data_IF_482582456375
#
_entry.id   IF_482582456375
#
_cell.length_a   1.000
_cell.length_b   1.000
_cell.length_c   1.000
_cell.angle_alpha   90.00
_cell.angle_beta   90.00
_cell.angle_gamma   90.00
#
_symmetry.space_group_name_H-M   'P 1'
#
loop_
_entity.id
_entity.type
_entity.pdbx_description
1 polymer ?
#
# COMPACT_ATOMS: atom_id res chain seq x y z
N UNK A 1 -20.86 3.85 17.27
CA UNK A 1 -20.61 4.93 16.72
C UNK A 1 -18.46 5.70 17.26
N UNK A 2 -18.46 4.94 18.76
CA UNK A 2 -17.12 5.69 18.53
C UNK A 2 -15.61 4.81 18.20
N UNK A 3 -16.08 3.11 17.31
CA UNK A 3 -15.11 2.84 16.48
C UNK A 3 -14.92 3.33 15.00
N UNK A 4 -16.26 3.61 14.67
CA UNK A 4 -16.33 4.63 13.05
C UNK A 4 -15.81 5.64 12.84
N UNK A 5 -15.53 6.48 14.25
CA UNK A 5 -14.82 7.67 14.28
C UNK A 5 -13.40 7.53 13.94
N UNK A 6 -13.28 6.11 15.31
CA UNK A 6 -11.67 6.30 15.78
C UNK A 6 -11.53 5.92 14.09
N UNK A 7 -12.04 4.99 13.70
CA UNK A 7 -11.40 4.18 11.77
C UNK A 7 -11.65 5.68 11.13
N UNK A 8 -11.66 6.35 11.07
CA UNK A 8 -12.17 7.88 10.43
C UNK A 8 -10.46 8.01 10.96
N UNK A 9 -10.84 9.19 11.99
CA UNK A 9 -9.27 9.65 12.61
C UNK A 9 -7.78 8.97 12.16
N UNK A 10 -8.30 7.37 12.40
CA UNK A 10 -7.29 6.52 12.06
C UNK A 10 -6.66 6.81 10.52
N UNK A 11 -7.81 6.76 10.01
CA UNK A 11 -7.29 7.30 8.09
C UNK A 11 -7.24 7.86 7.65
N UNK A 12 -7.30 9.07 8.23
CA UNK A 12 -7.29 10.74 8.06
C UNK A 12 -5.42 10.40 8.28
N UNK A 13 -5.06 10.53 9.54
CA UNK A 13 -3.69 10.38 9.54
C UNK A 13 -3.04 9.28 8.76
N UNK A 14 -3.48 8.28 8.75
CA UNK A 14 -2.64 7.17 7.85
C UNK A 14 -2.26 7.70 6.52
N UNK A 15 -3.57 8.34 5.99
CA UNK A 15 -3.42 8.86 4.38
C UNK A 15 -2.36 9.53 4.14
N UNK A 16 -2.34 10.62 4.76
CA UNK A 16 -1.90 12.12 5.19
C UNK A 16 -0.50 11.59 5.07
N UNK A 17 0.72 10.73 5.66
CA UNK A 17 1.59 10.04 6.06
C UNK A 17 1.61 9.53 4.89
N UNK A 18 1.08 8.24 4.37
CA UNK A 18 1.29 7.81 3.50
C UNK A 18 1.28 8.12 1.94
N UNK A 19 0.52 9.41 1.41
CA UNK A 19 0.60 10.03 0.14
C UNK A 19 1.94 10.76 0.40
N UNK A 20 2.43 11.25 1.43
CA UNK A 20 4.02 12.13 1.47
C UNK A 20 4.72 10.88 1.42
N UNK A 21 4.68 9.62 2.22
CA UNK A 21 5.75 8.20 2.19
C UNK A 21 5.53 7.79 1.11
N UNK A 22 4.61 8.43 -0.06
CA UNK A 22 5.02 6.93 -1.53
C UNK A 22 3.69 6.37 -1.22
N UNK A 23 2.96 6.00 -0.59
CA UNK A 23 2.19 4.76 -0.32
C UNK A 23 2.31 4.04 1.22
N UNK A 24 1.26 3.00 1.61
CA UNK A 24 1.12 2.23 2.92
C UNK A 24 0.26 2.97 3.58
N UNK A 25 -0.66 3.43 3.42
CA UNK A 25 -1.82 4.10 4.61
C UNK A 25 -1.81 2.99 5.09
N UNK A 26 -2.17 1.80 4.61
CA UNK A 26 -3.34 0.72 4.80
C UNK A 26 -2.29 0.22 5.92
N UNK A 27 -0.91 0.10 5.83
CA UNK A 27 -0.14 -0.98 7.18
C UNK A 27 -0.41 0.14 8.39
N UNK A 28 -0.50 1.24 8.50
CA UNK A 28 -1.07 1.82 9.48
C UNK A 28 -2.36 1.59 10.16
N UNK A 29 -3.22 0.61 9.47
CA UNK A 29 -4.29 0.21 9.60
C UNK A 29 -4.25 -1.14 10.26
N UNK A 30 -3.31 -1.59 9.88
CA UNK A 30 -3.06 -2.95 9.89
C UNK A 30 -3.53 -3.46 11.46
N UNK A 31 -2.87 -2.86 12.51
CA UNK A 31 -2.99 -3.41 13.73
C UNK A 31 -3.91 -2.56 14.17
N UNK A 32 -4.52 -1.80 14.30
CA UNK A 32 -5.88 -1.95 14.70
C UNK A 32 -7.32 -2.29 13.94
N UNK A 33 -7.19 -2.69 12.58
CA UNK A 33 -8.61 -3.66 12.03
C UNK A 33 -7.87 -4.62 12.53
N UNK A 34 -6.86 -5.34 13.16
CA UNK A 34 -6.67 -6.58 13.34
C UNK A 34 -7.08 -7.15 14.82
N UNK A 35 -6.97 -5.40 15.79
CA UNK A 35 -7.40 -5.69 17.26
C UNK A 35 -9.27 -5.79 17.14
N UNK A 36 -9.61 -4.78 16.04
CA UNK A 36 -11.15 -4.34 16.60
C UNK A 36 -11.80 -5.72 15.97
N UNK A 37 -11.45 -5.90 14.52
CA UNK A 37 -12.14 -7.13 14.08
C UNK A 37 -11.42 -8.49 13.75
N UNK A 38 -9.97 -8.34 13.75
CA UNK A 38 -9.46 -9.82 13.93
C UNK A 38 -8.70 -9.76 12.86
N UNK A 39 -7.96 -10.65 12.65
CA UNK A 39 -6.77 -10.82 11.66
C UNK A 39 -7.42 -11.15 10.15
N UNK A 40 -8.32 -11.80 9.98
CA UNK A 40 -9.17 -12.09 8.77
C UNK A 40 -9.75 -11.08 8.22
N UNK A 41 -10.00 -10.10 9.16
CA UNK A 41 -11.05 -8.65 8.70
C UNK A 41 -9.80 -7.85 8.15
N UNK A 42 -8.94 -8.11 8.32
CA UNK A 42 -7.31 -6.91 7.94
C UNK A 42 -7.61 -6.50 6.35
N UNK A 43 -7.17 -7.65 5.45
CA UNK A 43 -7.36 -7.17 4.24
C UNK A 43 -8.51 -6.60 3.51
N UNK A 44 -9.41 -7.34 3.65
CA UNK A 44 -10.73 -6.72 2.79
C UNK A 44 -10.96 -5.23 3.32
N UNK A 45 -11.12 -5.04 4.73
CA UNK A 45 -11.14 -3.99 5.38
C UNK A 45 -9.88 -2.83 4.75
N UNK A 46 -8.88 -2.97 5.19
CA UNK A 46 -7.73 -2.12 4.41
C UNK A 46 -7.84 -2.11 2.63
N UNK A 47 -8.18 -2.98 1.73
CA UNK A 47 -8.19 -2.87 0.41
C UNK A 47 -10.11 -2.26 0.24
N UNK A 48 -10.81 -2.08 1.18
CA UNK A 48 -11.82 -1.14 0.87
C UNK A 48 -11.41 0.31 1.21
N UNK A 49 -10.40 0.63 2.29
CA UNK A 49 -10.17 2.13 2.96
C UNK A 49 -9.03 2.49 2.05
N UNK A 50 -8.18 1.73 1.86
CA UNK A 50 -7.27 1.85 0.18
C UNK A 50 -8.29 2.11 -1.19
N UNK A 51 -9.37 1.53 -1.73
CA UNK A 51 -9.83 1.83 -2.39
C UNK A 51 -10.60 3.61 -2.70
N UNK A 52 -11.39 3.59 -1.26
CA UNK A 52 -11.81 4.84 -1.63
C UNK A 52 -10.89 5.96 -1.04
N UNK A 53 -10.08 5.69 -0.98
CA UNK A 53 -8.72 6.67 -0.62
C UNK A 53 -8.54 7.11 -1.77
N UNK A 54 -7.92 5.57 -2.78
CA UNK A 54 -7.06 5.86 -4.13
C UNK A 54 -8.04 6.59 -5.28
N UNK A 55 -9.79 6.60 -5.02
CA UNK A 55 -10.48 7.07 -5.65
C UNK A 55 -10.44 8.45 -5.63
N UNK A 56 -10.21 8.93 -4.48
CA UNK A 56 -9.90 10.66 -4.14
C UNK A 56 -8.35 10.89 -4.66
N UNK A 57 -7.49 10.43 -4.23
CA UNK A 57 -5.78 10.25 -4.70
C UNK A 57 -5.89 9.99 -6.43
N UNK A 58 -6.91 9.49 -7.46
CA UNK A 58 -6.98 9.58 -8.41
C UNK A 58 -7.45 10.53 -9.40
N UNK A 59 -8.48 11.71 -8.61
CA UNK A 59 -9.13 12.98 -9.03
C UNK A 59 -8.05 13.76 -8.67
N UNK A 60 -7.17 14.23 -7.92
CA UNK A 60 -6.48 14.72 -7.38
C UNK A 60 -5.20 14.88 -8.07
N UNK A 61 -4.82 14.03 -8.36
CA UNK A 61 -3.43 13.57 -9.48
C UNK A 61 -3.85 13.21 -10.68
N UNK A 62 -4.61 12.94 -11.09
CA UNK A 62 -4.81 12.56 -12.03
C UNK A 62 -3.82 12.87 -13.24
N UNK A 63 -3.37 14.33 -13.59
CA UNK A 63 -2.41 15.06 -14.45
C UNK A 63 -1.20 14.41 -14.08
N UNK A 64 -0.92 13.88 -13.57
CA UNK A 64 0.77 13.58 -12.58
C UNK A 64 0.70 12.03 -13.16
N UNK A 65 0.03 11.73 -14.14
CA UNK A 65 -0.19 10.02 -13.99
C UNK A 65 1.00 9.68 -15.45
N UNK A 66 1.78 9.06 -15.05
CA UNK A 66 2.64 8.10 -16.15
C UNK A 66 2.19 6.81 -16.88
N UNK A 67 1.39 7.18 -18.41
CA UNK A 67 0.65 5.64 -18.62
C UNK A 67 1.71 4.85 -19.11
N UNK A 68 2.78 5.38 -19.25
CA UNK A 68 3.50 4.39 -19.95
C UNK A 68 3.78 2.91 -19.00
N UNK A 69 3.89 3.73 -18.17
CA UNK A 69 3.76 2.89 -16.77
C UNK A 69 2.80 2.36 -16.57
N UNK A 70 1.46 3.13 -16.46
CA UNK A 70 0.45 1.99 -15.98
C UNK A 70 -0.09 1.14 -16.80
N UNK A 71 0.75 0.88 -18.42
CA UNK A 71 0.16 0.00 -19.17
C UNK A 71 1.19 -1.36 -19.29
N UNK A 72 2.46 -1.36 -18.64
CA UNK A 72 3.20 -2.37 -17.95
C UNK A 72 2.58 -2.75 -16.15
N UNK A 73 1.98 -2.25 -15.64
CA UNK A 73 1.76 -2.21 -14.60
C UNK A 73 0.53 -2.81 -14.26
N UNK A 74 -0.61 -2.18 -14.86
CA UNK A 74 -1.48 -2.59 -14.58
C UNK A 74 -2.00 -4.07 -14.45
N UNK A 75 -1.63 -4.60 -15.80
CA UNK A 75 -2.27 -5.89 -16.17
C UNK A 75 -1.41 -7.28 -14.79
N UNK A 76 -0.28 -6.51 -14.29
CA UNK A 76 0.45 -7.38 -13.58
C UNK A 76 -0.22 -7.68 -12.10
N UNK A 77 -0.59 -6.16 -11.65
CA UNK A 77 -1.10 -5.91 -10.62
C UNK A 77 -2.28 -6.40 -10.25
N UNK A 78 -3.74 -6.75 -11.30
CA UNK A 78 -5.32 -6.95 -11.47
C UNK A 78 -4.99 -8.61 -11.02
N UNK A 79 -3.84 -9.06 -12.18
CA UNK A 79 -4.06 -10.22 -12.48
C UNK A 79 -3.62 -11.21 -10.99
N UNK A 80 -2.42 -10.30 -10.12
CA UNK A 80 -1.83 -10.52 -9.07
C UNK A 80 -2.57 -10.34 -7.89
N UNK A 81 -3.62 -9.25 -8.09
CA UNK A 81 -4.81 -8.71 -7.10
C UNK A 81 -5.69 -10.21 -7.22
N UNK A 82 -6.15 -10.27 -7.79
CA UNK A 82 -6.81 -11.60 -8.43
C UNK A 82 -6.66 -13.07 -7.80
N UNK A 83 -5.27 -13.17 -7.70
CA UNK A 83 -4.66 -14.32 -7.19
C UNK A 83 -4.57 -14.44 -6.10
N UNK A 84 -3.95 -13.60 -5.38
CA UNK A 84 -3.29 -12.69 -4.02
C UNK A 84 -5.40 -12.81 -2.93
N UNK A 85 -6.24 -12.57 -3.86
CA UNK A 85 -7.42 -12.49 -3.14
C UNK A 85 -8.15 -13.22 -2.82
N UNK A 86 -7.71 -14.40 -4.15
CA UNK A 86 -8.35 -15.47 -3.89
C UNK A 86 -7.80 -16.54 -3.14
N UNK A 87 -6.33 -16.41 -3.09
CA UNK A 87 -5.80 -17.29 -2.13
C UNK A 87 -5.88 -16.86 -0.48
N UNK A 88 -6.68 -15.90 -0.42
CA UNK A 88 -6.62 -15.32 0.71
C UNK A 88 -7.22 -16.23 2.02
N UNK A 89 -8.32 -16.62 1.77
CA UNK A 89 -8.58 -18.07 2.84
C UNK A 89 -7.92 -18.74 3.47
N UNK A 90 -7.18 -19.96 2.77
CA UNK A 90 -5.98 -20.72 2.83
C UNK A 90 -4.92 -20.44 2.71
N UNK A 91 -4.50 -19.47 3.18
CA UNK A 91 -3.14 -18.59 3.34
C UNK A 91 -2.68 -17.91 4.86
N UNK A 92 -1.78 -18.22 5.74
CA UNK A 92 -1.47 -17.61 6.94
C UNK A 92 -0.97 -16.22 6.37
N UNK A 93 -1.11 -14.91 6.83
CA UNK A 93 -0.75 -13.97 6.70
C UNK A 93 0.84 -13.40 7.45
N UNK A 94 0.78 -14.42 7.95
CA UNK A 94 1.90 -13.67 8.83
C UNK A 94 2.98 -13.91 8.67
N UNK A 95 3.92 -15.24 7.90
CA UNK A 95 5.10 -15.25 7.82
C UNK A 95 5.36 -14.13 6.26
N UNK A 96 4.12 -13.83 5.13
CA UNK A 96 4.09 -13.19 4.40
C UNK A 96 4.86 -11.75 4.98
N UNK A 97 3.94 -11.53 5.86
CA UNK A 97 4.49 -9.81 7.05
C UNK A 97 5.84 -9.87 7.16
N UNK A 98 6.59 -11.22 7.77
CA UNK A 98 7.75 -10.97 7.97
C UNK A 98 9.05 -10.76 7.03
N UNK A 99 8.51 -11.73 5.90
CA UNK A 99 9.30 -11.83 4.44
C UNK A 99 9.35 -10.24 4.51
N UNK A 100 8.02 -9.63 3.68
CA UNK A 100 7.61 -8.43 3.43
C UNK A 100 8.20 -7.46 4.50
N UNK A 101 8.48 -7.64 5.32
CA UNK A 101 9.06 -6.04 6.07
C UNK A 101 10.82 -6.89 6.45
N UNK A 102 11.45 -7.77 6.14
CA UNK A 102 12.60 -8.17 6.01
C UNK A 102 13.14 -7.45 4.39
N UNK A 103 11.97 -7.33 3.53
CA UNK A 103 12.48 -7.02 1.98
C UNK A 103 12.61 -5.31 2.54
N UNK A 104 11.65 -4.57 2.78
CA UNK A 104 11.47 -3.24 3.25
C UNK A 104 12.77 -2.80 4.10
N UNK A 105 13.30 -3.62 5.03
CA UNK A 105 14.65 -3.21 5.86
C UNK A 105 15.59 -3.44 4.81
N UNK A 106 15.68 -4.27 4.14
CA UNK A 106 16.70 -4.74 2.98
C UNK A 106 17.13 -3.65 2.31
N UNK A 107 15.96 -2.61 1.68
CA UNK A 107 15.72 -1.63 0.66
C UNK A 107 16.82 -0.66 1.02
N UNK A 108 16.25 -0.16 2.71
CA UNK A 108 17.16 0.60 2.96
C UNK A 108 18.57 0.61 2.93
N UNK A 109 19.27 -0.53 3.36
CA UNK A 109 20.76 -0.62 3.57
C UNK A 109 21.06 -0.21 2.05
N UNK A 110 20.17 -1.14 0.87
CA UNK A 110 20.81 -0.91 -0.59
C UNK A 110 20.93 0.65 -0.54
N UNK A 111 19.65 1.31 -0.70
CA UNK A 111 19.68 2.55 -0.85
C UNK A 111 21.19 3.93 -0.11
N UNK A 112 21.38 3.24 0.94
CA UNK A 112 22.82 4.02 1.78
C UNK A 112 23.63 3.46 1.02
N UNK A 113 23.75 2.41 0.79
CA UNK A 113 25.18 1.69 0.50
C UNK A 113 25.08 2.50 -1.17
N UNK A 114 24.69 2.18 -2.14
CA UNK A 114 24.26 3.02 -3.28
C UNK A 114 24.03 4.87 -3.26
N UNK A 115 24.23 5.77 -2.60
CA UNK A 115 23.89 6.65 -2.12
C UNK A 115 23.89 8.08 -3.29
N UNK A 116 24.40 7.57 -4.77
CA UNK A 116 24.79 8.60 -5.54
C UNK A 116 24.74 8.18 -7.07
N UNK A 117 24.32 7.28 -7.42
CA UNK A 117 24.04 6.75 -8.66
C UNK A 117 22.64 5.66 -8.78
N UNK A 118 21.58 5.75 -10.01
CA UNK A 118 20.50 5.13 -10.17
C UNK A 118 21.21 3.67 -10.18
N UNK A 119 20.99 2.87 -9.32
CA UNK A 119 21.43 1.44 -9.59
C UNK A 119 21.23 0.78 -10.76
N UNK A 120 20.25 0.53 -11.28
CA UNK A 120 20.50 0.56 -12.80
C UNK A 120 19.51 1.16 -13.75
N UNK A 121 19.49 1.19 -14.97
CA UNK A 121 18.64 1.50 -15.95
C UNK A 121 17.34 0.14 -15.94
N UNK A 122 15.98 0.85 -14.85
CA UNK A 122 14.84 0.20 -14.84
C UNK A 122 14.15 0.34 -16.39
N UNK A 123 14.36 -0.95 -17.24
CA UNK A 123 13.13 -0.86 -18.33
C UNK A 123 12.01 -0.92 -18.34
N UNK A 124 10.95 -0.58 -18.31
CA UNK A 124 9.25 -0.78 -18.27
C UNK A 124 8.55 -1.96 -18.37
N UNK A 125 9.27 -2.63 -18.46
CA UNK A 125 8.47 -4.13 -18.64
C UNK A 125 8.88 -4.80 -17.44
N UNK A 126 9.70 -4.04 -16.13
CA UNK A 126 9.91 -5.05 -14.82
C UNK A 126 8.57 -4.89 -13.87
N UNK A 127 7.88 -3.80 -14.47
CA UNK A 127 6.56 -3.17 -13.65
C UNK A 127 5.52 -4.27 -13.62
N UNK A 128 5.21 -4.97 -14.64
CA UNK A 128 4.35 -6.14 -15.07
C UNK A 128 4.63 -7.43 -13.88
N UNK A 129 5.77 -7.91 -14.21
CA UNK A 129 6.48 -8.90 -12.80
C UNK A 129 6.13 -8.50 -11.72
N UNK A 130 6.64 -7.46 -11.18
CA UNK A 130 6.97 -6.47 -9.61
C UNK A 130 5.49 -6.35 -9.19
N UNK A 131 4.39 -5.84 -10.45
CA UNK A 131 3.23 -5.38 -9.52
C UNK A 131 2.38 -6.60 -9.85
N UNK A 132 3.01 -7.90 -10.68
CA UNK A 132 2.15 -8.90 -10.54
C UNK A 132 2.33 -9.81 -8.74
N UNK A 133 3.89 -10.02 -8.51
CA UNK A 133 3.86 -10.38 -7.62
C UNK A 133 3.37 -9.58 -6.37
N UNK A 134 3.65 -8.11 -6.12
CA UNK A 134 3.31 -7.07 -5.50
C UNK A 134 1.63 -6.70 -5.21
N UNK A 135 1.00 -7.51 -6.37
CA UNK A 135 -0.39 -7.48 -6.64
C UNK A 135 -0.96 -8.77 -5.80
N UNK A 136 -0.46 -10.12 -5.93
CA UNK A 136 -0.06 -10.95 -4.75
C UNK A 136 -0.18 -11.01 -3.62
N UNK A 137 0.50 -10.26 -3.46
CA UNK A 137 0.84 -9.91 -1.90
C UNK A 137 0.15 -9.49 -1.14
N UNK A 138 -0.41 -8.34 -2.15
CA UNK A 138 -1.44 -6.74 -1.67
C UNK A 138 -2.57 -8.02 -0.99
N UNK A 139 -3.41 -8.79 -2.27
CA UNK A 139 -4.44 -9.40 -1.78
C UNK A 139 -4.46 -10.57 -0.92
N UNK A 140 -3.27 -10.79 0.00
CA UNK A 140 -2.94 -11.90 1.27
C UNK A 140 -2.86 -11.41 2.19
N UNK A 141 -2.31 -9.77 2.33
CA UNK A 141 -2.01 -9.30 3.74
C UNK A 141 -2.95 -7.90 3.97
N UNK A 142 -3.25 -6.90 2.36
CA UNK A 142 -3.58 -6.18 2.16
C UNK A 142 -2.85 -4.70 2.23
N UNK A 143 -1.76 -4.80 2.60
CA UNK A 143 -0.71 -3.63 2.81
C UNK A 143 0.35 -3.75 2.23
N UNK A 144 0.95 -3.65 0.68
CA UNK A 144 2.08 -3.57 0.06
C UNK A 144 2.33 -2.27 -0.41
N UNK A 145 1.78 -1.24 -0.14
CA UNK A 145 1.57 0.29 -1.22
C UNK A 145 3.80 0.18 -0.99
N UNK A 146 4.41 0.09 0.28
CA UNK A 146 5.79 0.60 0.16
C UNK A 146 6.65 0.12 -0.98
N UNK A 147 6.13 -1.27 -0.81
CA UNK A 147 7.25 -2.19 -1.55
C UNK A 147 7.73 -1.86 -3.29
N UNK A 148 6.82 -1.40 -3.40
CA UNK A 148 7.10 -0.73 -5.47
C UNK A 148 7.99 0.48 -5.16
N UNK A 149 7.93 1.27 -4.25
CA UNK A 149 8.40 2.17 -4.38
C UNK A 149 10.18 2.43 -4.82
N UNK A 150 10.92 1.42 -4.22
CA UNK A 150 12.01 0.74 -5.09
C UNK A 150 12.21 1.28 -6.28
N UNK A 151 11.29 0.79 -7.22
CA UNK A 151 11.10 0.63 -8.48
C UNK A 151 10.97 2.14 -9.29
N UNK A 152 9.57 2.60 -8.43
CA UNK A 152 9.34 4.28 -8.73
C UNK A 152 10.31 4.92 -9.11
N UNK A 153 11.35 4.56 -7.55
CA UNK A 153 12.37 5.53 -7.46
C UNK A 153 13.23 5.43 -8.47
N UNK A 154 13.33 4.55 -8.46
CA UNK A 154 14.95 4.02 -9.35
C UNK A 154 14.71 4.71 -11.06
N UNK A 155 13.26 4.63 -11.45
CA UNK A 155 12.69 4.90 -12.99
C UNK A 155 12.76 6.11 -12.95
N UNK A 156 13.05 7.19 -11.96
CA UNK A 156 13.06 8.39 -11.76
C UNK A 156 11.62 8.66 -11.82
N UNK A 157 10.70 8.18 -10.80
CA UNK A 157 9.48 9.00 -11.25
C UNK A 157 9.26 9.13 -9.31
N UNK A 158 8.91 9.92 -8.72
CA UNK A 158 9.20 10.98 -7.71
C UNK A 158 7.97 11.76 -7.54
N UNK A 159 7.49 12.13 -6.67
CA UNK A 159 6.74 13.21 -5.91
C UNK A 159 5.20 13.00 -6.51
N UNK A 160 4.26 13.96 -7.06
CA UNK A 160 2.97 14.09 -7.80
C UNK A 160 2.85 12.72 -8.57
N UNK A 161 4.06 12.68 -9.55
CA UNK A 161 4.04 11.53 -10.68
C UNK A 161 4.17 9.95 -10.06
N UNK A 162 4.61 9.90 -8.92
CA UNK A 162 4.52 9.02 -8.20
C UNK A 162 3.36 8.25 -7.54
N UNK A 163 2.94 8.88 -6.82
CA UNK A 163 1.62 9.19 -6.31
C UNK A 163 0.17 8.70 -6.76
N UNK A 164 0.31 9.68 -8.35
CA UNK A 164 -0.39 9.29 -9.58
C UNK A 164 -0.72 8.25 -10.31
N UNK A 165 0.38 7.76 -10.53
CA UNK A 165 1.20 6.78 -11.27
C UNK A 165 0.44 5.23 -10.71
N UNK A 166 0.77 5.26 -9.07
CA UNK A 166 0.82 4.20 -8.27
C UNK A 166 -0.78 4.18 -8.15
N UNK A 167 -1.16 5.43 -7.96
CA UNK A 167 -2.91 5.43 -8.14
C UNK A 167 -3.46 4.84 -8.83
N UNK A 168 -3.55 5.01 -10.31
CA UNK A 168 -4.02 4.79 -11.43
C UNK A 168 -3.96 3.26 -11.74
N UNK A 169 -2.45 2.40 -11.27
CA UNK A 169 -2.35 1.45 -10.74
C UNK A 169 -3.31 0.50 -9.86
N UNK A 170 -3.16 1.20 -8.49
CA UNK A 170 -4.21 0.66 -7.50
C UNK A 170 -5.14 0.28 -7.41
N UNK A 171 -5.66 1.18 -8.13
CA UNK A 171 -7.22 1.66 -7.77
C UNK A 171 -8.10 0.39 -8.97
N UNK A 172 -7.51 0.28 -10.09
CA UNK A 172 -8.44 -1.25 -10.63
C UNK A 172 -7.72 -2.22 -9.77
N UNK A 173 -6.83 -2.67 -9.01
CA UNK A 173 -6.45 -3.55 -8.13
C UNK A 173 -7.37 -4.13 -7.69
N UNK A 174 -7.48 -2.46 -6.86
CA UNK A 174 -7.72 -3.07 -5.58
C UNK A 174 -9.65 -3.47 -5.74
N UNK A 175 -10.06 -2.86 -7.31
CA UNK A 175 -11.66 -3.21 -7.55
C UNK A 175 -11.34 -4.29 -7.51
N UNK A 176 -10.68 -4.96 -8.04
CA UNK A 176 -10.07 -6.75 -8.36
C UNK A 176 -10.33 -7.51 -6.86
N UNK A 177 -9.48 -6.91 -6.49
CA UNK A 177 -9.26 -7.91 -5.04
C UNK A 177 -10.54 -7.65 -3.96
N UNK A 178 -11.70 -6.22 -4.12
CA UNK A 178 -12.82 -6.13 -2.88
C UNK A 178 -13.89 -7.08 -3.63
N UNK A 179 -14.11 -7.08 -5.23
CA UNK A 179 -14.91 -8.07 -5.85
C UNK A 179 -14.69 -9.63 -5.73
N UNK A 180 -13.51 -9.74 -5.42
CA UNK A 180 -12.79 -11.31 -5.21
C UNK A 180 -13.30 -11.72 -3.68
N UNK A 181 -12.73 -10.41 -2.93
CA UNK A 181 -13.47 -11.07 -1.55
C UNK A 181 -14.57 -10.71 -1.15
N UNK A 182 -15.42 -10.13 -1.76
CA UNK A 182 -17.49 -10.04 -1.91
C UNK A 182 -17.76 -11.37 -2.11
N UNK A 183 -17.21 -12.38 -3.95
CA UNK A 183 -17.50 -13.35 -4.03
C UNK A 183 -17.16 -14.70 -3.33
N UNK A 184 -16.23 -14.57 -2.61
CA UNK A 184 -15.15 -15.87 -1.33
C UNK A 184 -16.12 -15.32 -0.38
N UNK A 185 -17.17 -14.46 -0.05
CA UNK A 185 -17.90 -14.54 1.02
C UNK A 185 -16.69 -13.89 2.07
N UNK A 186 -15.31 -13.31 2.06
CA UNK A 186 -14.65 -12.83 2.84
C UNK A 186 -15.14 -11.75 2.91
N UNK A 187 -15.76 -10.46 2.38
CA UNK A 187 -16.78 -9.40 2.93
C UNK A 187 -17.84 -9.17 3.15
N UNK A 188 -18.45 -8.75 4.40
CA UNK A 188 -19.93 -8.76 4.95
C UNK A 188 -20.04 -7.26 5.17
N UNK A 189 -21.02 -6.89 5.62
CA UNK A 189 -21.57 -5.54 5.30
C UNK A 189 -20.89 -4.85 6.59
N UNK A 190 -20.60 -5.27 7.98
CA UNK A 190 -19.93 -4.93 9.03
C UNK A 190 -18.62 -4.17 8.68
N UNK A 191 -17.78 -5.54 8.36
CA UNK A 191 -16.31 -5.18 7.55
C UNK A 191 -16.74 -4.15 6.49
N UNK A 192 -17.85 -3.99 5.57
CA UNK A 192 -17.43 -2.73 4.47
C UNK A 192 -17.58 -1.39 5.15
N UNK A 193 -18.89 -1.82 6.14
CA UNK A 193 -18.90 -0.01 7.13
C UNK A 193 -17.20 -0.06 7.33
N UNK A 194 -16.53 -0.58 8.25
CA UNK A 194 -15.31 -0.44 9.16
C UNK A 194 -14.25 0.56 7.32
N UNK A 195 -13.82 -0.34 6.56
CA UNK A 195 -13.39 0.16 5.10
C UNK A 195 -13.97 1.65 4.64
N UNK A 196 -14.89 1.72 4.57
CA UNK A 196 -15.76 2.48 4.22
C UNK A 196 -15.60 4.18 5.31
N UNK A 197 -15.90 3.75 6.90
CA UNK A 197 -15.40 4.71 7.47
C UNK A 197 -13.71 5.18 7.52
N UNK A 198 -12.61 4.25 7.69
CA UNK A 198 -11.25 4.83 7.40
C UNK A 198 -11.23 5.42 5.52
N UNK A 199 -11.85 4.93 5.06
CA UNK A 199 -11.41 5.35 3.95
C UNK A 199 -11.95 6.72 3.41
N UNK A 200 -12.96 7.06 4.04
CA UNK A 200 -14.20 8.56 4.00
C UNK A 200 -12.86 9.41 4.89
N UNK A 201 -12.13 8.78 5.83
CA UNK A 201 -11.16 10.42 6.48
C UNK A 201 -9.96 10.33 5.86
N UNK A 202 -9.79 8.96 4.60
CA UNK A 202 -8.71 9.07 3.77
C UNK A 202 -8.79 10.28 2.73
N UNK A 203 -9.95 10.25 2.43
CA UNK A 203 -10.59 11.25 1.26
C UNK A 203 -10.03 12.80 2.07
N UNK A 204 -10.86 12.98 2.94
CA UNK A 204 -10.37 14.59 3.24
C UNK A 204 -8.91 14.80 2.97
N UNK A 205 -7.79 14.09 3.69
CA UNK A 205 -6.04 13.80 3.85
C UNK A 205 -5.72 14.34 2.18
N UNK A 206 -6.34 13.12 1.09
CA UNK A 206 -5.54 13.15 -0.15
C UNK A 206 -5.31 15.01 -1.27
N UNK A 207 -6.34 15.83 -0.46
CA UNK A 207 -6.02 17.17 -0.63
C UNK A 207 -5.07 18.10 0.10
N UNK A 208 -4.70 18.12 1.27
CA UNK A 208 -4.06 19.07 1.70
C UNK A 208 -2.62 18.18 1.72
N UNK A 209 -2.32 16.47 1.80
CA UNK A 209 -1.23 16.04 1.09
C UNK A 209 -0.53 16.34 -0.14
N UNK A 210 -1.73 17.07 -1.02
CA UNK A 210 -0.94 17.37 -2.24
C UNK A 210 -0.24 18.59 -2.25
N UNK A 211 -0.48 19.12 -1.31
CA UNK A 211 -0.49 20.61 -1.14
C UNK A 211 0.90 20.73 -0.55
N UNK A 212 1.28 19.63 0.46
CA UNK A 212 2.81 19.26 0.77
C UNK A 212 3.49 18.81 -0.03
N UNK A 213 3.46 17.76 -0.86
CA UNK A 213 3.76 17.25 -2.20
C UNK A 213 4.60 18.44 -3.02
N UNK A 214 3.39 19.26 -3.04
CA UNK A 214 3.85 20.46 -4.08
C UNK A 214 5.39 21.16 -3.45
N UNK A 215 5.19 21.39 -2.45
CA UNK A 215 6.24 22.32 -2.15
C UNK A 215 7.51 21.41 -1.43
N UNK A 216 7.37 20.27 -1.23
CA UNK A 216 8.73 19.40 -0.97
C UNK A 216 9.65 19.15 -1.75
N UNK A 217 10.78 19.41 -1.26
CA UNK A 217 11.95 18.81 -2.36
C UNK A 217 11.91 17.49 -3.25
N UNK A 218 12.34 17.46 -3.92
CA UNK A 218 12.28 15.93 -4.49
C UNK A 218 13.76 15.41 -3.56
N UNK A 219 14.50 15.33 -3.11
CA UNK A 219 15.52 14.97 -2.44
C UNK A 219 14.88 14.83 -0.64
N UNK A 220 14.14 15.66 -0.55
CA UNK A 220 13.05 15.15 0.78
C UNK A 220 11.95 14.66 1.11
N UNK A 221 11.27 14.03 0.01
CA UNK A 221 10.60 13.04 -0.71
C UNK A 221 11.34 11.78 -0.45
N UNK A 222 12.53 11.79 -0.86
CA UNK A 222 12.63 10.34 -1.42
C UNK A 222 13.39 9.93 0.66
N UNK A 223 14.00 10.98 0.61
CA UNK A 223 14.14 10.48 2.56
C UNK A 223 13.29 10.10 3.32
N UNK A 224 11.83 10.79 3.42
CA UNK A 224 10.93 10.12 3.77
C UNK A 224 10.02 9.58 3.36
N UNK A 225 10.03 8.98 1.98
CA UNK A 225 9.95 7.60 1.46
C UNK A 225 11.05 6.23 2.05
N UNK A 226 11.42 6.34 2.39
CA UNK A 226 12.79 5.64 2.28
C UNK A 226 12.51 5.28 4.04
N UNK A 227 12.57 6.12 5.05
CA UNK A 227 12.45 6.07 6.32
C UNK A 227 11.10 5.57 6.18
N UNK A 228 9.64 5.88 5.41
CA UNK A 228 8.82 5.51 6.05
C UNK A 228 8.29 3.91 5.42
N UNK A 229 9.61 3.17 3.98
CA UNK A 229 9.52 1.85 3.89
C UNK A 229 9.87 0.79 5.53
N UNK A 230 11.34 1.53 5.95
CA UNK A 230 12.46 1.09 7.06
C UNK A 230 11.52 1.21 8.33
N UNK A 231 10.20 1.94 8.32
CA UNK A 231 9.28 1.74 9.57
C UNK A 231 8.30 1.32 9.70
N UNK A 232 7.66 0.92 8.11
CA UNK A 232 6.59 -0.15 7.90
C UNK A 232 7.30 -1.59 7.71
N UNK A 233 8.84 -1.45 7.25
CA UNK A 233 9.27 -3.23 7.79
C UNK A 233 9.05 -3.63 9.40
N UNK A 234 9.28 -2.69 9.99
CA UNK A 234 9.69 -2.67 11.26
C UNK A 234 8.40 -3.03 12.03
N UNK A 235 7.45 -2.20 11.68
CA UNK A 235 6.24 -2.51 12.54
C UNK A 235 5.81 -4.02 11.94
N UNK A 236 5.71 -4.12 10.67
CA UNK A 236 5.31 -5.29 9.72
C UNK A 236 6.15 -6.25 10.78
N UNK A 237 7.52 -6.99 11.48
CA UNK A 237 8.15 -7.72 11.90
C UNK A 237 7.87 -7.57 13.33
N UNK A 238 7.56 -6.27 13.70
CA UNK A 238 7.10 -6.17 15.41
C UNK A 238 5.28 -6.64 15.25
N UNK A 239 5.02 -6.45 14.39
CA UNK A 239 3.57 -6.77 14.57
C UNK A 239 3.53 -8.52 14.61
N UNK A 240 4.11 -8.97 13.64
CA UNK A 240 4.31 -10.31 14.05
C UNK A 240 5.30 -11.19 14.97
N UNK A 241 5.91 -10.55 16.44
CA UNK A 241 6.98 -11.15 17.46
C UNK A 241 6.17 -12.23 17.50
N UNK A 242 5.07 -12.39 17.68
CA UNK A 242 4.42 -13.65 18.67
C UNK A 242 4.43 -15.29 17.85
N UNK A 243 4.73 -14.71 16.23
CA UNK A 243 4.76 -16.17 15.62
C UNK A 243 6.46 -16.48 15.76
N UNK A 244 7.25 -15.31 15.91
CA UNK A 244 8.44 -15.41 15.95
C UNK A 244 9.22 -16.18 16.62
N UNK A 245 8.37 -15.69 17.78
CA UNK A 245 8.76 -16.49 19.73
C UNK A 245 8.42 -17.45 19.61
N UNK A 246 7.28 -18.08 19.18
CA UNK A 246 6.53 -19.10 19.16
C UNK A 246 7.25 -20.59 18.30
N UNK A 247 8.06 -19.91 17.59
CA UNK A 247 8.71 -20.68 16.42
C UNK A 247 10.66 -21.02 16.79
N UNK A 248 11.48 -20.44 17.80
CA UNK A 248 12.61 -20.29 18.21
C UNK A 248 12.69 -20.17 20.03
#
# INVERSE_FOLDING_TARGET
>A
MTIYLLLAASGFIAWIISTIGGGGGAMLLVPLVGFVAGAQAVAPVTTLATLVAASGRAFVFRRDVEWRVVGWALPGAAIGGLLGAAAFSSTSAEWLQIIVGLFLISTVLQYRLGARKRTFEISLWWFFPAELLVGFLSGLVGAMGPVMNNLYLNAGIVKERMVGTKTAVSLPMHMVQLGTYSALGSMNGKLFLFGAAAGVGALASNWLARRFLREMRARDFRAIVICFMALSGIVMIWGQRAVIVAHF
#
